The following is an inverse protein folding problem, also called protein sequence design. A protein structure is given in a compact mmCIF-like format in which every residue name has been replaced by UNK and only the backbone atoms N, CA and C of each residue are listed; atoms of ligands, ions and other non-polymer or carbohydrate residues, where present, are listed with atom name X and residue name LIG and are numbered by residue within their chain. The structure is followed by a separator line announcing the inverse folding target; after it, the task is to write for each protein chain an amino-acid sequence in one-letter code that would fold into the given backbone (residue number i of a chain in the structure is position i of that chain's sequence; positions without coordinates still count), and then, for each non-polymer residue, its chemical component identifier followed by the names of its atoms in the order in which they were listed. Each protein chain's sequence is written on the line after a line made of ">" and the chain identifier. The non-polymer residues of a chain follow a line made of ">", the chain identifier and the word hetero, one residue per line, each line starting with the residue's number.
data_IF_241380603130
#
_entry.id   IF_241380603130
#
_cell.length_a   1.000
_cell.length_b   1.000
_cell.length_c   1.000
_cell.angle_alpha   90.00
_cell.angle_beta   90.00
_cell.angle_gamma   90.00
#
_symmetry.space_group_name_H-M   'P 1'
#
loop_
_entity.id
_entity.type
_entity.pdbx_description
1 polymer ?
#
# COMPACT_ATOMS: atom_id res chain seq x y z
N UNK A 1 21.25 30.75 11.27
CA UNK A 1 21.27 28.94 11.04
C UNK A 1 19.87 28.39 10.87
N UNK A 2 19.10 28.91 9.40
CA UNK A 2 18.01 28.09 9.44
C UNK A 2 18.03 26.56 9.67
N UNK A 3 17.38 26.08 10.22
CA UNK A 3 17.18 24.23 10.27
C UNK A 3 16.08 24.38 9.23
N UNK A 4 16.23 23.47 8.15
CA UNK A 4 15.43 23.03 7.59
C UNK A 4 15.00 21.61 8.02
N UNK A 5 13.58 21.85 8.21
CA UNK A 5 12.74 20.65 8.36
C UNK A 5 12.96 19.39 8.15
N UNK A 6 13.86 18.51 7.88
CA UNK A 6 13.81 17.19 7.06
C UNK A 6 12.58 16.32 7.09
N UNK A 7 12.11 16.56 7.64
CA UNK A 7 10.48 16.01 8.22
C UNK A 7 9.23 16.50 7.53
N UNK A 8 9.39 17.83 7.07
CA UNK A 8 8.23 18.55 6.33
C UNK A 8 8.72 18.31 5.37
N UNK A 9 10.06 18.22 4.51
CA UNK A 9 10.54 17.79 3.17
C UNK A 9 9.86 17.01 3.06
N UNK A 10 9.87 15.07 3.45
CA UNK A 10 9.53 13.90 3.67
C UNK A 10 7.98 13.85 3.69
N UNK A 11 7.16 15.00 4.03
CA UNK A 11 5.84 14.32 3.88
C UNK A 11 5.01 15.62 2.86
N UNK A 12 5.81 16.53 2.42
CA UNK A 12 5.61 17.23 1.08
C UNK A 12 5.55 16.33 -0.35
N UNK A 13 7.06 15.64 -0.49
CA UNK A 13 7.20 14.43 -1.25
C UNK A 13 6.09 13.55 -1.27
N UNK A 14 6.08 12.63 -0.40
CA UNK A 14 4.91 11.77 -0.40
C UNK A 14 3.31 12.08 -1.18
N UNK A 15 2.75 13.56 -0.72
CA UNK A 15 1.67 14.18 -1.59
C UNK A 15 1.68 14.55 -2.78
N UNK A 16 2.72 14.75 -3.25
CA UNK A 16 3.45 15.12 -4.58
C UNK A 16 3.70 14.06 -5.74
N UNK A 17 4.30 13.02 -4.90
CA UNK A 17 4.09 11.52 -5.40
C UNK A 17 2.51 10.95 -5.71
N UNK A 18 1.58 10.76 -4.34
CA UNK A 18 0.18 10.24 -4.30
C UNK A 18 -0.56 11.24 -5.83
N UNK A 19 -0.09 12.56 -5.38
CA UNK A 19 -1.17 13.35 -6.86
C UNK A 19 -1.02 12.56 -8.35
N UNK A 20 0.77 11.92 -8.03
CA UNK A 20 0.55 11.26 -9.41
C UNK A 20 0.64 9.54 -9.80
N UNK A 21 0.31 8.72 -8.24
CA UNK A 21 -0.02 7.93 -8.48
C UNK A 21 -1.09 7.65 -8.49
N UNK A 22 -1.74 5.80 -9.27
CA UNK A 22 -3.04 5.47 -9.66
C UNK A 22 -3.15 4.46 -8.45
N UNK A 23 -2.36 3.38 -7.82
CA UNK A 23 -2.47 3.44 -6.25
C UNK A 23 -1.18 3.33 -5.75
N UNK A 24 -1.16 3.13 -4.16
CA UNK A 24 -0.83 3.40 -3.51
C UNK A 24 -0.20 1.89 -2.44
N UNK A 25 0.95 1.61 -2.74
CA UNK A 25 1.25 0.49 -1.84
C UNK A 25 1.98 0.76 -0.88
N UNK A 26 1.73 0.84 0.49
CA UNK A 26 2.40 0.86 1.36
C UNK A 26 2.97 -0.45 2.39
N UNK A 27 4.08 -0.13 2.78
CA UNK A 27 5.02 -1.27 3.01
C UNK A 27 5.64 -0.99 4.12
N UNK A 28 5.27 -1.98 5.16
CA UNK A 28 5.78 -1.79 6.67
C UNK A 28 6.08 -3.30 7.40
N UNK A 29 7.03 -3.89 7.85
CA UNK A 29 7.63 -4.88 8.42
C UNK A 29 6.95 -4.95 9.89
N UNK A 30 6.58 -6.91 10.04
CA UNK A 30 5.85 -7.16 10.47
C UNK A 30 6.42 -6.75 12.11
N UNK A 31 7.88 -6.99 12.37
CA UNK A 31 8.44 -6.81 12.99
C UNK A 31 8.87 -5.41 13.87
N UNK A 32 8.67 -4.31 13.06
CA UNK A 32 8.68 -2.76 13.18
C UNK A 32 7.71 -2.81 13.96
N UNK A 33 7.96 -2.32 15.92
CA UNK A 33 6.98 -1.61 16.46
C UNK A 33 6.70 -0.34 16.61
N UNK A 34 7.78 0.40 16.05
CA UNK A 34 7.79 1.76 16.07
C UNK A 34 7.09 2.39 14.92
N UNK A 35 5.78 2.83 14.78
CA UNK A 35 5.05 2.80 13.35
C UNK A 35 4.31 4.33 13.64
N UNK A 36 4.86 5.16 14.83
CA UNK A 36 4.91 6.72 14.67
C UNK A 36 4.73 7.65 13.30
N UNK A 37 5.71 7.33 12.76
CA UNK A 37 6.34 8.16 11.59
C UNK A 37 4.81 7.38 10.60
N UNK A 38 4.92 6.20 10.48
CA UNK A 38 4.05 6.01 9.32
C UNK A 38 2.68 6.10 9.89
N UNK A 39 2.35 6.33 10.91
CA UNK A 39 0.83 6.58 11.34
C UNK A 39 0.26 7.96 10.78
N UNK A 40 1.60 8.67 11.24
CA UNK A 40 1.92 10.62 10.85
C UNK A 40 1.52 10.81 9.64
N UNK A 41 2.41 10.11 8.69
CA UNK A 41 2.16 10.35 7.05
C UNK A 41 1.23 9.66 6.46
N UNK A 42 0.20 8.56 6.84
CA UNK A 42 -0.71 8.05 6.85
C UNK A 42 -1.97 8.81 6.89
N UNK A 43 -2.01 9.72 8.25
CA UNK A 43 -2.83 10.57 8.63
C UNK A 43 -3.14 11.65 7.79
N UNK A 44 -1.62 12.39 7.04
CA UNK A 44 -1.33 13.65 6.70
C UNK A 44 -2.07 13.27 4.63
N UNK A 45 -1.64 11.88 4.18
CA UNK A 45 -2.35 11.70 3.35
C UNK A 45 -3.50 11.36 3.50
N UNK A 46 -4.25 10.91 4.36
CA UNK A 46 -6.24 10.82 4.09
C UNK A 46 -6.23 12.07 4.51
N UNK A 47 -5.62 12.98 5.20
CA UNK A 47 -6.31 14.41 4.98
C UNK A 47 -6.40 15.19 3.66
N UNK A 48 -4.93 14.65 3.07
CA UNK A 48 -5.10 15.48 1.84
C UNK A 48 -5.74 14.71 0.52
N UNK A 49 -6.19 13.26 0.51
CA UNK A 49 -7.39 12.40 -0.02
C UNK A 49 -9.04 13.13 0.14
N UNK A 50 -9.09 13.29 1.62
CA UNK A 50 -10.36 13.85 1.79
C UNK A 50 -10.29 15.43 1.25
N UNK A 51 -9.21 16.11 1.09
CA UNK A 51 -9.60 17.38 0.78
C UNK A 51 -9.84 17.41 -0.77
N UNK A 52 -9.16 16.36 -1.45
CA UNK A 52 -9.34 16.21 -2.72
C UNK A 52 -11.13 16.54 -3.26
N UNK A 53 -11.80 17.41 -4.06
CA UNK A 53 -13.40 17.65 -3.94
C UNK A 53 -13.51 16.67 -5.64
N UNK A 54 -12.63 17.76 -6.31
CA UNK A 54 -12.48 17.25 -8.13
C UNK A 54 -11.74 15.84 -8.17
N UNK A 55 -11.34 15.21 -7.69
CA UNK A 55 -11.22 13.73 -7.91
C UNK A 55 -11.12 12.81 -7.32
N UNK A 56 -10.85 11.65 -7.44
CA UNK A 56 -10.52 10.50 -6.64
C UNK A 56 -9.09 10.56 -5.99
N UNK A 57 -8.76 10.48 -4.81
CA UNK A 57 -7.80 9.97 -4.37
C UNK A 57 -7.53 8.51 -4.53
N UNK A 58 -5.93 8.42 -4.86
CA UNK A 58 -5.47 6.78 -5.04
C UNK A 58 -6.10 5.79 -4.04
N UNK A 59 -7.08 4.46 -4.57
CA UNK A 59 -6.93 3.45 -3.34
C UNK A 59 -5.23 3.28 -2.66
N UNK A 60 -5.12 2.40 -1.55
CA UNK A 60 -4.08 2.47 -0.76
C UNK A 60 -4.26 0.94 -0.24
N UNK A 61 -3.39 0.32 -0.23
CA UNK A 61 -2.78 -0.93 0.33
C UNK A 61 -1.67 -0.95 0.78
N UNK A 62 -1.89 -1.55 1.90
CA UNK A 62 -0.81 -2.24 3.16
C UNK A 62 -0.32 -4.07 2.98
N UNK A 63 1.11 -3.88 2.45
CA UNK A 63 1.68 -4.89 2.27
C UNK A 63 2.13 -4.80 3.98
N UNK A 64 2.12 -5.73 4.56
CA UNK A 64 2.77 -6.22 5.85
C UNK A 64 3.84 -6.98 5.66
N UNK A 65 4.71 -6.56 5.64
CA UNK A 65 6.07 -8.11 5.49
C UNK A 65 6.60 -8.60 6.46
N UNK A 66 7.78 -9.26 6.21
CA UNK A 66 8.56 -10.02 7.26
C UNK A 66 7.53 -10.47 8.30
N UNK A 67 6.53 -11.51 7.76
CA UNK A 67 5.34 -12.06 8.70
C UNK A 67 6.07 -13.69 9.24
N UNK A 68 7.33 -13.79 8.51
CA UNK A 68 7.69 -15.42 8.61
C UNK A 68 8.87 -14.98 9.97
N UNK A 69 9.48 -13.72 10.31
CA UNK A 69 9.94 -13.60 11.43
C UNK A 69 9.12 -13.36 12.88
N UNK A 70 8.03 -13.13 12.81
CA UNK A 70 6.87 -13.16 13.95
C UNK A 70 7.53 -14.56 14.54
N UNK A 71 7.50 -14.52 16.12
CA UNK A 71 7.57 -15.87 16.58
C UNK A 71 6.59 -16.64 16.76
N UNK A 72 6.54 -17.94 16.34
CA UNK A 72 7.70 -18.73 16.51
C UNK A 72 8.87 -18.64 15.45
N UNK A 73 9.48 -17.63 15.34
CA UNK A 73 10.36 -18.19 14.12
C UNK A 73 10.93 -19.14 13.60
N UNK A 74 11.29 -20.38 13.83
CA UNK A 74 11.19 -21.76 13.67
C UNK A 74 10.02 -22.29 12.79
N UNK A 75 8.53 -21.72 13.16
CA UNK A 75 7.66 -22.54 12.82
C UNK A 75 7.07 -21.84 11.33
N UNK A 76 7.28 -22.53 10.13
CA UNK A 76 7.41 -21.97 8.95
C UNK A 76 6.35 -22.99 7.62
N UNK A 77 4.73 -23.01 8.18
CA UNK A 77 4.37 -24.15 7.22
C UNK A 77 3.49 -23.20 6.46
N UNK A 78 3.35 -22.78 5.57
CA UNK A 78 2.26 -21.57 4.57
C UNK A 78 1.83 -23.17 4.18
N UNK A 79 0.50 -22.69 3.56
CA UNK A 79 -0.41 -21.55 4.15
C UNK A 79 -1.34 -21.57 5.18
N UNK A 80 -1.29 -20.35 5.99
CA UNK A 80 -1.72 -19.69 7.30
C UNK A 80 -3.15 -19.44 6.87
N UNK A 81 -4.16 -19.68 7.60
CA UNK A 81 -5.98 -19.63 7.74
C UNK A 81 -5.58 -18.13 8.62
N UNK A 82 -5.78 -17.18 8.69
CA UNK A 82 -5.76 -16.01 8.94
C UNK A 82 -7.27 -15.73 9.79
N UNK A 83 -8.45 -16.16 9.08
CA UNK A 83 -9.74 -16.14 9.43
C UNK A 83 -9.92 -17.18 10.72
N UNK A 84 -9.78 -17.99 10.79
CA UNK A 84 -9.80 -19.19 11.98
C UNK A 84 -8.36 -19.60 12.21
N UNK A 85 -7.33 -18.61 13.20
CA UNK A 85 -5.90 -19.03 12.92
C UNK A 85 -5.95 -20.23 14.07
N UNK A 86 -5.28 -21.37 13.63
CA UNK A 86 -5.51 -22.62 14.20
C UNK A 86 -3.93 -22.65 15.08
N UNK A 87 -3.33 -22.55 14.52
CA UNK A 87 -1.73 -22.53 14.95
C UNK A 87 -0.96 -21.45 15.07
N UNK A 88 0.10 -21.65 16.32
CA UNK A 88 0.60 -20.68 17.16
C UNK A 88 0.53 -19.07 15.97
N UNK A 89 1.64 -19.84 14.97
CA UNK A 89 1.76 -18.85 13.94
C UNK A 89 1.03 -17.86 13.34
N UNK A 90 0.15 -18.85 12.79
CA UNK A 90 -1.28 -18.01 12.32
C UNK A 90 -1.58 -17.10 13.00
N UNK A 91 -1.85 -17.45 14.65
CA UNK A 91 -2.35 -16.57 15.69
C UNK A 91 -1.71 -15.20 15.82
N UNK A 92 -0.31 -15.38 15.96
CA UNK A 92 0.59 -14.14 15.51
C UNK A 92 0.80 -13.60 14.82
N UNK A 93 0.67 -14.07 13.14
CA UNK A 93 0.13 -13.20 11.96
C UNK A 93 -1.53 -12.25 12.11
N UNK A 94 -2.06 -12.88 12.55
CA UNK A 94 -3.18 -12.59 12.69
C UNK A 94 -3.28 -11.22 13.75
N UNK A 95 -2.67 -11.58 14.50
CA UNK A 95 -2.23 -10.89 16.23
C UNK A 95 -1.48 -8.92 14.95
N UNK A 96 -0.67 -9.52 14.51
CA UNK A 96 0.35 -8.51 13.73
C UNK A 96 -0.84 -7.73 13.07
N UNK A 97 -1.83 -8.23 12.11
CA UNK A 97 -2.25 -7.47 10.87
C UNK A 97 -3.31 -6.55 11.51
N UNK A 98 -3.84 -7.11 12.65
CA UNK A 98 -5.20 -6.16 13.58
C UNK A 98 -4.41 -4.91 14.51
N UNK A 99 -3.18 -5.54 15.20
CA UNK A 99 -2.38 -4.09 15.52
C UNK A 99 -1.93 -3.09 14.51
N UNK A 100 -1.46 -3.56 12.83
CA UNK A 100 -1.21 -2.73 12.18
C UNK A 100 -2.07 -2.04 12.17
N UNK A 101 -3.48 -2.57 11.60
CA UNK A 101 -5.16 -1.94 11.41
C UNK A 101 -5.09 -0.86 12.41
N UNK A 102 -5.16 -1.37 13.54
CA UNK A 102 -5.72 -0.14 14.82
C UNK A 102 -4.40 0.98 14.83
N UNK A 103 -3.04 0.64 14.86
CA UNK A 103 -2.08 1.71 14.84
C UNK A 103 -2.02 2.39 13.62
N UNK A 104 -2.27 2.09 12.16
CA UNK A 104 -2.21 3.18 11.22
C UNK A 104 -3.69 3.45 11.23
N UNK A 105 -4.48 2.85 11.62
CA UNK A 105 -6.41 3.46 11.41
C UNK A 105 -6.85 2.87 10.12
N UNK A 106 -6.08 1.49 9.76
CA UNK A 106 -6.78 0.66 8.70
C UNK A 106 -7.72 -0.11 8.74
N UNK A 107 -8.40 -0.73 7.58
CA UNK A 107 -9.57 -1.85 8.01
C UNK A 107 -8.49 -3.25 7.40
N UNK A 108 -8.74 -4.03 8.46
CA UNK A 108 -8.26 -5.15 8.19
C UNK A 108 -7.91 -6.07 6.98
N UNK A 109 -9.03 -6.02 5.71
CA UNK A 109 -8.77 -5.96 4.97
C UNK A 109 -8.00 -5.39 3.29
N UNK A 110 -7.48 -3.80 3.99
CA UNK A 110 -6.07 -3.43 3.62
C UNK A 110 -5.11 -3.87 3.80
N UNK A 111 -4.85 -4.96 4.17
CA UNK A 111 -3.50 -4.91 4.41
C UNK A 111 -3.60 -6.60 4.33
N UNK A 112 -2.80 -6.99 3.49
CA UNK A 112 -2.11 -8.37 3.04
C UNK A 112 -0.65 -8.80 3.84
N UNK A 113 -0.38 -9.66 4.41
CA UNK A 113 0.08 -9.99 5.48
C UNK A 113 1.32 -10.86 4.29
N UNK A 114 2.79 -10.24 4.21
CA UNK A 114 3.42 -11.54 3.07
C UNK A 114 4.93 -11.52 3.53
N UNK A 115 5.56 -12.63 3.04
CA UNK A 115 6.70 -12.85 3.18
C UNK A 115 7.35 -13.59 2.00
N UNK A 116 8.57 -13.72 1.98
CA UNK A 116 9.70 -14.02 0.69
C UNK A 116 11.05 -14.19 1.85
N UNK A 117 10.52 -15.48 2.42
CA UNK A 117 11.97 -15.79 3.29
C UNK A 117 12.77 -16.64 2.63
N UNK A 118 14.57 -16.03 2.27
CA UNK A 118 15.30 -16.82 1.51
C UNK A 118 15.40 -18.45 2.06
N UNK A 119 15.35 -19.21 0.75
CA UNK A 119 15.33 -20.27 1.02
C UNK A 119 14.09 -21.36 1.74
N UNK A 120 13.03 -20.51 1.38
CA UNK A 120 11.92 -21.02 2.30
C UNK A 120 10.80 -20.96 1.44
N UNK A 121 9.57 -21.61 1.85
CA UNK A 121 8.44 -20.48 0.64
C UNK A 121 7.68 -19.34 1.43
N UNK A 122 7.52 -19.31 -0.26
CA UNK A 122 6.79 -17.89 0.15
C UNK A 122 4.86 -17.99 0.35
N UNK A 123 4.92 -16.71 1.29
CA UNK A 123 3.56 -16.88 2.33
C UNK A 123 2.38 -15.38 1.30
N UNK A 124 1.68 -15.72 0.69
CA UNK A 124 0.28 -14.83 0.59
C UNK A 124 0.99 -13.33 -0.69
N UNK A 125 2.11 -14.26 -1.46
CA UNK A 125 2.04 -13.05 -2.45
C UNK A 125 0.75 -13.06 -3.78
N UNK A 126 0.76 -14.17 -4.04
CA UNK A 126 -0.51 -14.63 -4.94
C UNK A 126 -2.00 -13.44 -4.54
N UNK A 127 -2.17 -13.75 -3.20
CA UNK A 127 -3.11 -12.81 -2.66
C UNK A 127 -2.90 -11.73 -2.56
N UNK A 128 -1.84 -10.79 -2.59
CA UNK A 128 -1.00 -9.32 -2.84
C UNK A 128 -1.34 -9.19 -3.73
N UNK A 129 -0.86 -9.99 -5.18
CA UNK A 129 -1.46 -9.69 -6.40
C UNK A 129 -2.79 -9.52 -6.99
N UNK A 130 -3.51 -10.75 -6.41
CA UNK A 130 -5.21 -10.77 -6.40
C UNK A 130 -5.40 -8.81 -5.85
N UNK A 131 -5.17 -8.67 -4.54
CA UNK A 131 -5.49 -7.57 -4.24
C UNK A 131 -4.97 -6.67 -5.04
N UNK A 132 -3.84 -6.26 -5.06
CA UNK A 132 -3.83 -5.00 -6.16
C UNK A 132 -4.32 -4.95 -7.84
N UNK A 133 -4.70 -6.74 -7.95
CA UNK A 133 -6.25 -6.41 -9.12
C UNK A 133 -7.60 -6.34 -9.10
N UNK A 134 -7.75 -6.22 -7.64
CA UNK A 134 -9.07 -5.88 -7.85
C UNK A 134 -8.88 -4.48 -7.45
N UNK A 135 -7.94 -3.58 -6.54
CA UNK A 135 -7.85 -1.99 -6.76
C UNK A 135 -7.00 -1.32 -8.20
N UNK A 136 -7.14 -1.82 -9.46
CA UNK A 136 -6.78 -1.37 -10.61
C UNK A 136 -8.28 -0.98 -11.20
N UNK A 137 -9.43 -1.53 -10.95
CA UNK A 137 -10.72 -0.52 -11.85
C UNK A 137 -10.84 0.43 -11.24
N UNK A 138 -10.49 0.71 -9.70
CA UNK A 138 -10.19 2.07 -9.28
C UNK A 138 -9.39 2.98 -9.54
N UNK A 139 -7.86 2.11 -9.43
CA UNK A 139 -7.16 3.05 -10.10
C UNK A 139 -7.19 3.58 -11.39
N UNK A 140 -8.02 2.96 -12.41
CA UNK A 140 -8.12 3.48 -13.52
C UNK A 140 -8.88 4.80 -13.85
N UNK A 141 -9.76 4.50 -12.27
CA UNK A 141 -10.72 5.94 -12.66
C UNK A 141 -10.31 6.82 -11.99
N UNK A 142 -9.04 6.87 -11.22
CA UNK A 142 -8.36 7.81 -10.32
C UNK A 142 -7.78 8.42 -11.61
N UNK A 143 -6.96 7.69 -12.70
CA UNK A 143 -6.26 7.72 -13.76
C UNK A 143 -7.61 8.83 -14.53
N UNK A 144 -8.66 8.60 -14.91
CA UNK A 144 -9.12 9.20 -15.73
C UNK A 144 -9.70 10.50 -15.40
N UNK A 145 -9.93 10.81 -14.09
CA UNK A 145 -10.08 11.92 -13.19
C UNK A 145 -9.19 12.75 -13.59
N UNK A 146 -8.07 12.29 -13.03
CA UNK A 146 -6.58 13.20 -13.45
C UNK A 146 -6.52 13.54 -14.88
N UNK A 147 -6.48 12.57 -16.09
CA UNK A 147 -6.75 13.30 -17.20
C UNK A 147 -7.84 14.13 -17.40
N UNK A 148 -9.23 13.88 -16.86
CA UNK A 148 -10.21 14.55 -17.28
C UNK A 148 -10.15 16.43 -16.62
N UNK A 149 -9.63 15.91 -15.68
CA UNK A 149 -9.53 18.10 -14.51
C UNK A 149 -7.85 18.19 -15.30
N UNK A 150 -7.34 17.62 -15.87
CA UNK A 150 -5.30 18.15 -16.73
C UNK A 150 -5.62 18.20 -17.86
N UNK A 151 -6.89 17.93 -18.64
CA UNK A 151 -7.03 18.23 -20.05
C UNK A 151 -7.95 19.30 -20.64
N UNK A 152 -7.92 20.20 -20.69
CA UNK A 152 -8.36 21.74 -21.53
C UNK A 152 -8.28 20.43 -22.74
N UNK A 153 -8.82 19.61 -23.19
CA UNK A 153 -9.04 19.06 -24.77
C UNK A 153 -8.54 17.79 -25.05
N UNK A 154 -8.28 16.88 -24.12
CA UNK A 154 -8.27 15.72 -24.27
C UNK A 154 -8.85 14.61 -25.15
N UNK A 155 -8.58 14.38 -26.45
CA UNK A 155 -9.30 13.25 -27.60
C UNK A 155 -9.54 12.22 -26.87
N UNK A 156 -10.18 11.58 -27.25
CA UNK A 156 -10.88 10.00 -26.79
C UNK A 156 -9.61 9.30 -27.57
N UNK A 157 -8.55 9.59 -28.22
CA UNK A 157 -6.95 8.99 -28.61
C UNK A 157 -6.25 8.80 -27.49
N UNK A 158 -6.06 10.03 -26.74
CA UNK A 158 -5.13 10.24 -25.33
C UNK A 158 -5.41 9.29 -24.59
N UNK A 159 -6.65 9.36 -24.41
CA UNK A 159 -7.54 8.48 -23.27
C UNK A 159 -7.05 7.12 -23.48
N UNK A 160 -7.55 6.54 -24.85
CA UNK A 160 -6.86 5.01 -25.41
C UNK A 160 -5.69 4.72 -24.82
N UNK A 161 -4.50 5.65 -25.50
CA UNK A 161 -3.83 5.65 -25.28
C UNK A 161 -3.25 5.76 -24.04
N UNK A 162 -3.17 6.25 -22.90
CA UNK A 162 -2.85 6.17 -21.41
C UNK A 162 -3.37 4.80 -20.68
N UNK A 163 -4.74 4.54 -21.06
CA UNK A 163 -5.44 3.21 -20.21
C UNK A 163 -4.47 1.76 -20.84
N UNK A 164 -3.84 2.25 -22.27
CA UNK A 164 -2.63 0.95 -22.94
C UNK A 164 -1.46 0.99 -22.19
N UNK A 165 -0.78 2.49 -21.68
CA UNK A 165 0.28 2.86 -20.48
C UNK A 165 -0.11 2.38 -19.14
N UNK A 166 -1.10 2.23 -18.36
CA UNK A 166 -1.37 2.03 -17.11
C UNK A 166 -0.69 0.87 -17.05
N UNK A 167 -1.35 -0.23 -17.83
CA UNK A 167 -0.80 -1.62 -17.39
C UNK A 167 0.95 -1.93 -17.33
N UNK A 168 1.72 -0.86 -18.39
CA UNK A 168 3.14 -0.71 -17.94
C UNK A 168 3.97 0.31 -16.45
N UNK A 169 3.01 0.90 -15.95
CA UNK A 169 3.77 1.48 -15.06
C UNK A 169 3.73 1.66 -13.95
N UNK A 170 2.73 0.22 -13.37
CA UNK A 170 2.82 -0.35 -12.11
C UNK A 170 3.86 -1.35 -11.42
N UNK A 171 4.59 -1.43 -13.43
CA UNK A 171 5.90 -2.28 -12.62
C UNK A 171 7.43 -1.71 -12.17
N UNK A 172 7.30 -0.29 -12.60
CA UNK A 172 8.50 0.63 -11.76
C UNK A 172 8.38 1.57 -10.31
N UNK A 173 7.30 1.60 -9.71
CA UNK A 173 7.48 1.74 -8.06
C UNK A 173 7.34 1.14 -6.80
N UNK A 174 8.21 0.13 -7.89
CA UNK A 174 9.03 -0.48 -6.26
C UNK A 174 10.29 0.41 -6.15
N UNK A 175 10.09 1.26 -4.94
CA UNK A 175 11.18 2.15 -4.31
C UNK A 175 11.20 0.92 -3.19
N UNK A 176 12.82 0.65 -3.51
CA UNK A 176 13.88 -0.23 -2.00
C UNK A 176 14.04 1.11 -1.13
N UNK A 177 13.63 1.05 -0.11
CA UNK A 177 14.25 1.15 0.97
C UNK A 177 15.32 0.39 1.77
#
# INVERSE_FOLDING_TARGET
>A
MIGIDERAEGASELLVQAERADLIMWVASATQTAREPDRKRLAEFRAWANAQIARRAPPLLLALTHVDELRPAFEWTPPYDLTTPTTPKARMISAAVKAAARVLDLRVDEIVPVAMPPGRETYNIDALWARIAVELDEAKLVQLDRLRLGGKGTSLRDLASALGQAGRTIVKGIVRA
#
